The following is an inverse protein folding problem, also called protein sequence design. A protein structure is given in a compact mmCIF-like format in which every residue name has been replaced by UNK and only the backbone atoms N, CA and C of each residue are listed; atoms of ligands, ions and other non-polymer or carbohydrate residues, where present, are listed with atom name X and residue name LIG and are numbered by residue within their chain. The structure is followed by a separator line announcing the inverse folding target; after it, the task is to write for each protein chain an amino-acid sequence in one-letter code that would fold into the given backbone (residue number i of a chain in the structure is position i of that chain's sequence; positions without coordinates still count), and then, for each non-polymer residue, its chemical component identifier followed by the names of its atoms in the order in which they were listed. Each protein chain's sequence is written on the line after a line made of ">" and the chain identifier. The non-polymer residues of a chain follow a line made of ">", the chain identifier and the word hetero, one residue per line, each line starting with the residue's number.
data_IF_554677062705
#
_entry.id   IF_554677062705
#
_cell.length_a   1.000
_cell.length_b   1.000
_cell.length_c   1.000
_cell.angle_alpha   90.00
_cell.angle_beta   90.00
_cell.angle_gamma   90.00
#
_symmetry.space_group_name_H-M   'P 1'
#
loop_
_entity.id
_entity.type
_entity.pdbx_description
1 polymer ?
#
# COMPACT_ATOMS: atom_id res chain seq x y z
N UNK A 1 -23.23 -16.99 27.50
CA UNK A 1 -22.68 -16.72 25.98
C UNK A 1 -21.40 -16.90 26.35
N UNK A 2 -20.55 -18.09 25.55
CA UNK A 2 -18.83 -18.09 25.91
C UNK A 2 -18.44 -17.08 25.06
N UNK A 3 -17.73 -16.10 25.91
CA UNK A 3 -16.81 -14.95 24.96
C UNK A 3 -15.53 -15.54 24.56
N UNK A 4 -15.33 -15.70 23.17
CA UNK A 4 -14.08 -15.78 22.61
C UNK A 4 -13.13 -14.75 22.98
N UNK A 5 -11.93 -15.20 23.41
CA UNK A 5 -11.10 -14.30 23.87
C UNK A 5 -9.93 -14.42 23.25
N UNK A 6 -9.42 -13.84 23.05
CA UNK A 6 -7.72 -13.54 22.09
C UNK A 6 -6.67 -12.57 22.70
N UNK A 7 -5.36 -12.98 22.94
CA UNK A 7 -3.81 -12.33 23.13
C UNK A 7 -3.96 -11.42 22.35
N UNK A 8 -4.28 -10.87 21.07
CA UNK A 8 -4.24 -9.93 20.13
C UNK A 8 -5.28 -10.30 19.45
N UNK A 9 -5.77 -8.91 18.56
CA UNK A 9 -7.05 -9.08 18.34
C UNK A 9 -6.86 -8.04 16.94
N UNK A 10 -6.50 -8.74 16.28
CA UNK A 10 -6.36 -7.58 14.59
C UNK A 10 -7.73 -6.83 13.91
N UNK A 11 -8.12 -5.56 13.78
CA UNK A 11 -8.95 -4.87 13.23
C UNK A 11 -8.73 -4.40 12.29
N UNK A 12 -9.38 -5.57 10.89
CA UNK A 12 -8.81 -5.36 9.42
C UNK A 12 -7.58 -6.22 9.17
N UNK A 13 -7.92 -7.18 8.00
CA UNK A 13 -7.33 -7.96 6.95
C UNK A 13 -6.85 -7.55 5.80
N UNK A 14 -6.68 -6.60 5.57
CA UNK A 14 -6.19 -6.17 4.55
C UNK A 14 -4.90 -6.37 4.18
N UNK A 15 -3.38 -5.71 3.73
CA UNK A 15 -2.73 -6.41 3.47
C UNK A 15 -1.36 -5.64 4.77
N UNK A 16 -1.93 -4.85 5.13
CA UNK A 16 -1.02 -4.52 6.66
C UNK A 16 -1.64 -5.57 7.68
N UNK A 17 -2.86 -5.95 7.96
CA UNK A 17 -3.54 -6.08 8.85
C UNK A 17 -2.68 -7.96 8.61
N UNK A 18 -2.98 -8.67 7.39
CA UNK A 18 -2.28 -9.68 7.24
C UNK A 18 -0.78 -9.88 7.36
N UNK A 19 0.19 -8.38 7.44
CA UNK A 19 1.82 -9.18 7.50
C UNK A 19 1.66 -8.71 9.27
N UNK A 20 1.10 -7.82 9.58
CA UNK A 20 1.42 -7.69 10.89
C UNK A 20 1.12 -9.26 11.98
N UNK A 21 -0.29 -9.67 11.32
CA UNK A 21 -0.25 -10.82 11.48
C UNK A 21 0.97 -12.00 11.35
N UNK A 22 1.12 -11.95 10.17
CA UNK A 22 2.63 -12.88 9.65
C UNK A 22 4.02 -13.03 10.78
N UNK A 23 4.20 -11.47 11.38
CA UNK A 23 4.78 -11.20 12.25
C UNK A 23 4.90 -11.75 13.54
N UNK A 24 3.36 -11.32 14.22
CA UNK A 24 3.14 -11.72 15.48
C UNK A 24 2.64 -13.06 15.81
N UNK A 25 2.84 -13.98 14.99
CA UNK A 25 2.76 -15.76 14.87
C UNK A 25 3.98 -15.91 15.33
N UNK A 26 5.50 -15.02 15.34
CA UNK A 26 6.51 -15.77 15.75
C UNK A 26 6.30 -15.90 17.48
N UNK A 27 5.74 -14.81 17.87
CA UNK A 27 5.39 -15.36 19.89
C UNK A 27 3.84 -16.46 19.67
N UNK A 28 4.40 -17.03 21.02
CA UNK A 28 3.09 -17.87 21.72
C UNK A 28 2.07 -17.31 22.08
N UNK A 29 0.81 -16.91 20.81
CA UNK A 29 0.03 -15.88 21.71
C UNK A 29 -1.13 -16.49 20.43
N UNK A 30 -2.76 -16.19 21.00
CA UNK A 30 -3.92 -16.21 20.38
C UNK A 30 -3.96 -15.09 19.35
N UNK A 31 -4.07 -15.40 18.40
CA UNK A 31 -4.25 -14.35 17.20
C UNK A 31 -5.91 -14.08 16.95
N UNK A 32 -6.55 -13.21 16.60
CA UNK A 32 -7.78 -12.98 15.78
C UNK A 32 -7.77 -12.04 14.96
N UNK A 33 -8.07 -12.14 13.76
CA UNK A 33 -8.05 -11.14 12.68
C UNK A 33 -10.12 -10.98 12.41
N UNK A 34 -10.36 -9.57 12.60
CA UNK A 34 -11.52 -9.20 12.01
C UNK A 34 -11.53 -8.57 11.18
N UNK A 35 -12.24 -8.79 9.91
CA UNK A 35 -12.76 -8.38 8.37
C UNK A 35 -13.99 -8.33 7.88
N UNK A 36 -14.22 -7.50 7.43
CA UNK A 36 -15.70 -7.69 6.89
C UNK A 36 -15.88 -8.01 5.09
N UNK A 37 -14.41 -8.30 4.13
CA UNK A 37 -14.08 -8.35 3.63
C UNK A 37 -15.44 -7.47 2.35
N UNK A 38 -14.93 -5.80 2.59
CA UNK A 38 -16.31 -5.47 2.11
C UNK A 38 -15.69 -4.77 0.64
N UNK A 39 -16.05 -4.17 -0.18
CA UNK A 39 -15.61 -4.17 -1.78
C UNK A 39 -14.93 -2.94 -1.86
N UNK A 40 -14.47 -2.74 -3.00
CA UNK A 40 -13.57 -1.92 -3.18
C UNK A 40 -11.83 -1.34 -2.03
N UNK A 41 -11.46 -2.63 -1.75
CA UNK A 41 -10.32 -2.70 -1.05
C UNK A 41 -9.41 -1.94 -1.35
N UNK A 42 -8.53 -1.15 -0.79
CA UNK A 42 -7.27 -0.43 -1.28
C UNK A 42 -6.20 -1.79 -1.43
N UNK A 43 -5.91 -2.79 -1.32
CA UNK A 43 -5.03 -3.87 -0.96
C UNK A 43 -5.40 -4.65 -3.07
N UNK A 44 -6.88 -4.66 -3.30
CA UNK A 44 -7.05 -5.46 -4.35
C UNK A 44 -6.96 -4.30 -5.56
N UNK A 45 -7.43 -3.25 -5.56
CA UNK A 45 -7.13 -2.18 -6.57
C UNK A 45 -5.50 -1.69 -6.52
N UNK A 46 -4.64 -1.97 -5.71
CA UNK A 46 -3.43 -1.95 -5.75
C UNK A 46 -2.62 -2.32 -6.93
N UNK A 47 -1.43 -1.40 -7.93
CA UNK A 47 -1.09 -1.66 -9.11
C UNK A 47 0.53 -2.77 -8.22
N UNK A 48 0.62 -2.61 -7.02
CA UNK A 48 1.32 -3.44 -6.88
C UNK A 48 3.38 -3.17 -7.00
N UNK A 49 3.07 -1.67 -7.23
CA UNK A 49 4.43 -1.20 -7.74
C UNK A 49 5.14 -1.13 -6.04
N UNK A 50 6.74 -1.08 -6.12
CA UNK A 50 7.38 -0.58 -5.01
C UNK A 50 8.42 0.19 -5.02
N UNK A 51 7.72 1.19 -5.68
CA UNK A 51 8.70 2.54 -5.83
C UNK A 51 9.16 3.56 -4.82
N UNK A 52 9.97 3.11 -4.09
CA UNK A 52 10.05 3.76 -3.18
C UNK A 52 11.02 5.41 -3.24
N UNK A 53 11.66 5.02 -4.80
CA UNK A 53 12.34 6.39 -5.24
C UNK A 53 11.24 7.11 -5.92
N UNK A 54 10.11 6.63 -6.24
CA UNK A 54 9.25 7.26 -7.12
C UNK A 54 8.52 8.20 -6.42
N UNK A 55 8.15 8.27 -5.10
CA UNK A 55 7.14 8.61 -4.38
C UNK A 55 8.01 9.96 -3.96
N UNK A 56 9.24 10.42 -3.59
CA UNK A 56 9.68 10.97 -2.77
C UNK A 56 10.94 12.40 -3.53
N UNK A 57 10.81 13.24 -3.03
CA UNK A 57 11.44 14.77 -3.66
C UNK A 57 12.75 15.37 -2.57
N UNK A 58 12.02 14.61 -1.65
CA UNK A 58 13.93 14.72 -0.51
C UNK A 58 13.84 13.78 0.36
N UNK A 59 15.02 13.70 1.19
CA UNK A 59 15.73 12.77 2.61
C UNK A 59 13.87 12.98 3.36
N UNK A 60 13.58 11.83 4.11
CA UNK A 60 12.79 12.02 4.99
C UNK A 60 12.54 10.79 6.04
N UNK A 61 12.67 10.42 7.36
CA UNK A 61 12.46 9.30 7.54
C UNK A 61 11.09 8.10 7.17
N UNK A 62 10.04 8.78 5.77
CA UNK A 62 9.52 7.95 5.63
C UNK A 62 10.07 7.64 4.65
N UNK A 63 10.65 8.46 3.89
CA UNK A 63 11.76 8.03 2.40
C UNK A 63 12.56 7.28 2.75
N UNK A 64 13.20 6.94 4.01
CA UNK A 64 14.48 6.20 4.93
C UNK A 64 13.13 4.61 4.84
N UNK A 65 12.19 4.72 5.46
CA UNK A 65 10.82 3.35 5.74
C UNK A 65 10.69 3.09 4.59
N UNK A 66 10.67 3.82 3.39
CA UNK A 66 10.06 2.92 2.23
C UNK A 66 11.77 2.66 1.29
N UNK A 67 12.73 2.83 1.31
CA UNK A 67 13.80 2.09 0.88
C UNK A 67 14.14 0.86 1.91
N UNK A 68 13.77 0.77 2.76
CA UNK A 68 14.02 -0.30 3.78
C UNK A 68 12.99 -1.22 3.14
N UNK A 69 11.60 -0.36 3.52
CA UNK A 69 10.89 -1.66 2.92
C UNK A 69 10.51 -2.11 1.32
N UNK A 70 11.03 -1.57 0.40
CA UNK A 70 11.53 -2.28 -0.76
C UNK A 70 12.64 -3.20 -0.53
N UNK A 71 13.50 -2.84 -0.11
CA UNK A 71 14.72 -3.86 0.30
C UNK A 71 13.99 -5.26 0.92
N UNK A 72 13.46 -5.06 1.89
CA UNK A 72 12.64 -6.29 2.83
C UNK A 72 11.36 -6.96 1.96
N UNK A 73 10.71 -6.31 0.46
CA UNK A 73 9.71 -6.49 0.09
C UNK A 73 10.63 -7.75 -1.34
N UNK A 74 12.24 -7.33 -1.50
CA UNK A 74 12.59 -8.34 -2.25
C UNK A 74 12.93 -9.59 -1.83
N UNK A 75 13.33 -9.34 -0.58
CA UNK A 75 14.07 -10.69 0.21
C UNK A 75 12.88 -11.53 0.83
N UNK A 76 11.29 -10.99 1.12
CA UNK A 76 10.47 -12.00 1.32
C UNK A 76 9.46 -12.29 0.28
N UNK A 77 9.71 -11.64 -0.99
CA UNK A 77 9.41 -12.07 -2.38
C UNK A 77 10.14 -13.79 -2.97
N UNK A 78 11.05 -13.21 -2.22
CA UNK A 78 12.50 -14.89 -2.17
C UNK A 78 12.06 -15.72 -1.17
N UNK A 79 11.99 -15.45 -0.46
CA UNK A 79 11.72 -16.43 1.27
C UNK A 79 9.78 -16.80 0.66
N UNK A 80 8.86 -16.52 -0.06
CA UNK A 80 7.32 -17.01 -0.24
C UNK A 80 7.69 -17.51 -1.35
N UNK A 81 8.86 -17.50 -2.06
CA UNK A 81 9.10 -18.27 -3.93
C UNK A 81 8.91 -19.56 -2.91
N UNK A 82 10.24 -19.42 -1.81
CA UNK A 82 10.84 -21.01 -1.11
C UNK A 82 10.09 -22.07 -0.77
N UNK A 83 8.89 -20.92 -0.45
CA UNK A 83 7.47 -22.11 0.52
C UNK A 83 6.45 -22.07 -0.35
N UNK A 84 6.55 -21.98 -1.71
CA UNK A 84 6.10 -21.67 -2.92
C UNK A 84 5.00 -21.28 -2.84
N UNK A 85 5.02 -20.14 -2.87
CA UNK A 85 3.91 -18.78 -2.95
C UNK A 85 4.73 -18.51 -3.91
N UNK A 86 4.05 -18.01 -4.62
CA UNK A 86 5.05 -17.08 -5.82
C UNK A 86 3.72 -15.28 -6.35
N UNK A 87 4.54 -14.57 -6.09
CA UNK A 87 3.80 -13.44 -5.33
C UNK A 87 4.29 -12.44 -7.12
N UNK A 88 4.49 -12.65 -8.14
CA UNK A 88 5.12 -12.12 -9.53
C UNK A 88 5.78 -10.98 -9.02
N UNK A 89 6.72 -11.35 -8.12
CA UNK A 89 7.92 -10.14 -7.44
C UNK A 89 8.74 -10.05 -9.01
N UNK A 90 8.89 -8.65 -9.74
CA UNK A 90 9.80 -8.50 -10.79
C UNK A 90 10.32 -7.26 -10.43
N UNK A 91 11.57 -7.05 -11.03
CA UNK A 91 12.58 -5.92 -10.82
C UNK A 91 13.07 -5.67 -12.76
N UNK A 92 12.33 -4.36 -13.13
CA UNK A 92 12.51 -4.41 -14.14
C UNK A 92 12.34 -3.37 -14.60
N UNK A 93 12.33 -2.24 -13.61
CA UNK A 93 12.42 -0.64 -13.16
C UNK A 93 11.26 0.08 -13.54
N UNK A 94 11.27 1.30 -13.49
CA UNK A 94 10.54 1.76 -13.50
C UNK A 94 10.76 3.49 -14.45
N UNK A 95 10.06 3.29 -15.22
CA UNK A 95 10.23 4.65 -16.37
C UNK A 95 9.48 5.88 -16.11
N UNK A 96 9.53 6.69 -14.80
CA UNK A 96 8.80 8.18 -14.61
C UNK A 96 8.69 9.10 -15.34
N UNK A 97 7.75 8.74 -16.55
CA UNK A 97 7.69 10.20 -17.52
C UNK A 97 7.04 11.36 -17.23
N UNK A 98 7.44 12.23 -17.69
CA UNK A 98 6.79 14.19 -17.34
C UNK A 98 5.57 14.15 -17.97
N UNK A 99 4.56 14.21 -17.47
CA UNK A 99 3.05 15.02 -18.19
C UNK A 99 3.39 16.44 -18.23
N UNK A 100 2.83 16.40 -19.54
CA UNK A 100 2.50 18.09 -20.32
C UNK A 100 2.92 18.99 -19.58
N UNK A 101 3.54 19.91 -18.69
CA UNK A 101 3.65 21.03 -18.02
C UNK A 101 4.41 20.97 -16.33
N UNK A 102 4.92 19.45 -16.53
CA UNK A 102 4.84 18.87 -15.25
C UNK A 102 6.41 19.00 -15.31
N UNK A 103 7.59 19.11 -16.38
CA UNK A 103 9.22 18.35 -16.51
C UNK A 103 9.82 19.41 -14.87
N UNK A 104 9.16 20.51 -14.78
CA UNK A 104 10.15 20.66 -13.99
C UNK A 104 10.05 20.12 -12.54
N UNK A 105 9.08 20.08 -12.09
CA UNK A 105 8.99 18.66 -11.21
C UNK A 105 9.18 17.37 -11.13
N UNK A 106 9.59 16.71 -12.45
CA UNK A 106 10.47 15.50 -12.46
C UNK A 106 12.01 15.94 -12.66
N UNK A 107 12.26 16.92 -12.75
CA UNK A 107 13.99 17.23 -12.95
C UNK A 107 14.50 17.27 -11.28
N UNK A 108 13.28 18.47 -10.34
CA UNK A 108 13.42 18.63 -9.35
C UNK A 108 13.95 16.82 -8.67
N UNK A 109 12.42 15.98 -8.76
CA UNK A 109 12.94 14.64 -8.38
C UNK A 109 14.07 14.02 -8.85
N UNK A 110 14.34 14.22 -10.16
CA UNK A 110 15.52 13.64 -10.43
C UNK A 110 17.13 14.24 -9.29
N UNK A 111 17.20 15.65 -9.51
CA UNK A 111 18.65 15.80 -8.64
C UNK A 111 18.26 15.45 -7.33
N UNK A 112 17.23 15.35 -7.05
CA UNK A 112 17.26 14.58 -5.46
C UNK A 112 17.79 13.20 -5.32
N UNK A 113 17.38 12.49 -6.33
CA UNK A 113 17.41 11.14 -6.19
C UNK A 113 18.60 10.73 -6.59
N UNK A 114 19.37 11.38 -7.95
CA UNK A 114 20.69 11.53 -8.55
C UNK A 114 21.76 11.83 -7.53
N UNK A 115 21.79 12.62 -6.65
CA UNK A 115 22.26 13.35 -5.34
C UNK A 115 22.45 11.87 -4.63
N UNK A 116 21.93 11.02 -4.72
CA UNK A 116 22.03 9.48 -3.68
C UNK A 116 22.32 8.50 -4.52
N UNK A 117 21.54 8.21 -5.49
CA UNK A 117 21.45 6.79 -6.51
C UNK A 117 22.03 7.06 -7.96
N UNK A 118 23.30 6.47 -7.96
CA UNK A 118 24.00 6.65 -9.19
C UNK A 118 23.20 5.98 -10.22
N UNK A 119 22.75 5.33 -10.12
CA UNK A 119 21.82 4.40 -10.95
C UNK A 119 20.77 5.13 -11.84
N UNK A 120 20.06 6.27 -11.64
CA UNK A 120 19.07 6.93 -11.74
C UNK A 120 19.44 7.59 -13.01
N UNK A 121 18.88 7.53 -13.85
CA UNK A 121 19.13 8.10 -15.54
C UNK A 121 18.02 9.41 -15.89
N UNK A 122 18.38 10.65 -16.27
CA UNK A 122 17.68 11.29 -17.25
C UNK A 122 17.50 10.94 -18.19
N UNK A 123 16.18 10.89 -18.92
CA UNK A 123 16.06 10.35 -20.30
C UNK A 123 15.32 11.27 -20.86
N UNK A 124 15.81 12.31 -22.14
CA UNK A 124 15.72 13.10 -22.94
C UNK A 124 15.36 12.76 -24.37
N UNK A 125 14.53 12.60 -25.23
CA UNK A 125 14.21 12.69 -26.43
C UNK A 125 14.86 10.95 -26.98
N UNK A 126 14.37 10.01 -26.16
CA UNK A 126 15.23 8.75 -26.43
C UNK A 126 13.87 7.45 -25.53
N UNK A 127 12.51 8.33 -25.53
CA UNK A 127 11.77 7.22 -25.20
C UNK A 127 11.22 6.20 -26.06
N UNK A 128 11.90 5.68 -27.45
CA UNK A 128 11.57 4.78 -28.13
C UNK A 128 12.40 3.73 -27.86
N UNK A 129 13.67 3.93 -26.57
CA UNK A 129 14.63 2.79 -26.38
C UNK A 129 13.55 1.96 -25.35
N UNK A 130 12.14 2.62 -25.14
CA UNK A 130 11.42 2.14 -23.87
C UNK A 130 10.43 1.33 -24.56
N UNK A 131 9.64 0.30 -23.95
CA UNK A 131 8.16 0.18 -24.62
C UNK A 131 8.26 -0.21 -26.02
N UNK A 132 9.32 -0.88 -26.00
CA UNK A 132 9.58 -1.22 -28.01
C UNK A 132 9.31 -0.06 -28.54
N UNK A 133 9.56 0.91 -28.22
CA UNK A 133 9.43 2.54 -29.12
C UNK A 133 7.61 2.76 -29.17
N UNK A 134 7.00 2.00 -28.36
CA UNK A 134 5.22 2.54 -28.63
C UNK A 134 5.15 3.72 -27.98
N UNK A 135 5.64 4.45 -26.54
CA UNK A 135 5.07 5.92 -26.18
C UNK A 135 5.76 6.29 -26.88
N UNK A 136 4.35 7.19 -27.22
CA UNK A 136 3.74 8.52 -27.76
C UNK A 136 3.69 10.15 -26.73
N UNK A 137 3.87 11.25 -27.61
CA UNK A 137 3.39 12.46 -27.24
C UNK A 137 4.21 12.78 -25.72
N UNK A 138 5.67 12.28 -25.50
CA UNK A 138 6.23 12.27 -24.49
C UNK A 138 7.53 12.70 -24.97
N UNK A 139 8.20 13.41 -24.20
CA UNK A 139 10.03 13.49 -24.46
C UNK A 139 11.01 13.79 -23.65
N UNK A 140 10.71 13.40 -22.20
CA UNK A 140 10.97 13.49 -20.90
C UNK A 140 10.73 13.00 -20.08
N UNK A 141 11.70 11.71 -19.40
CA UNK A 141 11.52 11.00 -18.09
C UNK A 141 12.55 10.90 -17.56
N UNK A 142 12.68 10.21 -16.28
CA UNK A 142 13.49 9.49 -15.46
C UNK A 142 12.99 8.00 -15.15
N UNK A 143 14.48 7.35 -15.24
CA UNK A 143 14.39 5.92 -15.77
C UNK A 143 15.35 5.45 -14.06
N UNK A 144 14.76 4.57 -13.43
CA UNK A 144 14.61 3.99 -12.19
C UNK A 144 14.67 2.56 -12.36
N UNK A 145 16.16 2.15 -12.59
CA UNK A 145 16.14 0.77 -12.56
C UNK A 145 16.24 -0.17 -11.44
N UNK A 146 16.24 -0.07 -10.49
CA UNK A 146 16.32 -0.44 -9.13
C UNK A 146 14.57 -0.46 -8.79
N UNK A 147 13.72 0.01 -9.58
CA UNK A 147 12.29 -0.69 -8.92
C UNK A 147 11.42 -1.53 -9.54
N UNK A 148 10.75 -1.97 -8.54
CA UNK A 148 10.18 -3.39 -8.66
C UNK A 148 8.66 -3.14 -8.56
N UNK A 149 8.08 -4.63 -8.57
CA UNK A 149 6.74 -4.26 -8.23
C UNK A 149 6.21 -6.02 -8.13
N UNK A 150 4.99 -6.30 -7.53
CA UNK A 150 4.21 -7.63 -6.93
C UNK A 150 3.12 -7.51 -7.90
N UNK A 151 2.21 -8.73 -7.42
CA UNK A 151 1.04 -8.90 -8.03
C UNK A 151 0.34 -8.86 -6.23
N UNK A 152 -0.64 -7.59 -5.92
CA UNK A 152 -0.98 -7.16 -4.81
C UNK A 152 -2.05 -8.55 -4.84
N UNK A 153 -2.81 -9.02 -5.17
CA UNK A 153 -3.67 -10.07 -4.71
C UNK A 153 -3.31 -11.12 -4.80
N UNK A 154 -2.13 -11.92 -5.36
CA UNK A 154 -1.61 -12.58 -5.07
C UNK A 154 -0.22 -12.75 -3.76
N UNK A 155 0.02 -11.43 -3.44
CA UNK A 155 0.66 -11.94 -2.13
C UNK A 155 -0.17 -11.22 -1.15
N UNK A 156 -1.22 -10.90 -1.15
CA UNK A 156 -2.38 -10.99 -0.44
C UNK A 156 -2.67 -12.31 0.31
N UNK A 157 -2.88 -13.07 -1.12
CA UNK A 157 -3.62 -14.32 -1.10
C UNK A 157 -2.62 -15.24 -0.09
N UNK A 158 -1.24 -15.02 -0.38
CA UNK A 158 -0.03 -15.60 0.13
C UNK A 158 -0.17 -15.30 1.31
N UNK A 159 -0.05 -14.34 1.80
CA UNK A 159 -0.34 -13.95 3.40
C UNK A 159 -1.25 -14.60 3.82
N UNK A 160 -2.75 -14.42 3.78
CA UNK A 160 -3.82 -14.88 3.85
C UNK A 160 -3.72 -16.39 4.12
N UNK A 161 -3.04 -17.42 3.67
CA UNK A 161 -3.01 -18.88 3.53
C UNK A 161 -1.42 -19.11 4.11
N UNK A 162 -0.61 -18.39 4.22
CA UNK A 162 0.42 -18.52 5.52
C UNK A 162 -0.16 -18.11 6.81
N UNK A 163 -1.37 -17.37 6.81
CA UNK A 163 -1.90 -16.80 8.68
C UNK A 163 -3.43 -17.70 8.27
N UNK A 164 -3.66 -18.95 8.02
CA UNK A 164 -5.05 -19.78 8.47
C UNK A 164 -4.64 -20.54 8.99
N UNK A 165 -3.61 -20.44 9.94
CA UNK A 165 -3.91 -20.97 11.34
C UNK A 165 -4.45 -20.33 12.65
N UNK A 166 -4.63 -18.97 12.27
CA UNK A 166 -5.08 -18.02 12.97
C UNK A 166 -6.77 -17.81 12.70
N UNK A 167 -7.23 -17.57 13.70
CA UNK A 167 -8.73 -17.15 14.05
C UNK A 167 -8.98 -16.35 13.15
N UNK A 168 -9.80 -16.13 11.68
CA UNK A 168 -10.43 -15.44 11.11
C UNK A 168 -11.95 -15.23 11.51
N UNK A 169 -12.55 -14.18 11.46
CA UNK A 169 -13.77 -13.36 11.80
C UNK A 169 -14.11 -12.42 10.84
N UNK A 170 -14.93 -13.02 9.83
CA UNK A 170 -15.83 -12.45 8.58
C UNK A 170 -16.95 -11.61 9.37
N UNK A 171 -16.67 -10.72 10.02
CA UNK A 171 -17.50 -9.31 10.59
C UNK A 171 -16.85 -8.35 10.56
N UNK A 172 -17.96 -7.18 10.77
CA UNK A 172 -17.89 -5.68 10.68
C UNK A 172 -18.07 -5.06 12.34
N UNK A 173 -16.94 -4.77 12.62
CA UNK A 173 -16.48 -4.53 14.50
C UNK A 173 -17.34 -2.60 14.04
N UNK A 174 -18.37 -2.73 15.15
CA UNK A 174 -18.95 -2.08 15.45
C UNK A 174 -18.69 -0.44 16.70
N UNK A 175 -17.86 -0.98 17.52
CA UNK A 175 -17.46 -0.26 18.31
C UNK A 175 -16.38 -1.14 19.51
N UNK A 176 -15.57 -0.35 20.19
CA UNK A 176 -14.47 -1.15 20.97
C UNK A 176 -14.56 -0.26 22.54
N UNK A 177 -14.77 -0.98 23.25
CA UNK A 177 -14.51 -0.48 24.86
C UNK A 177 -13.25 -0.73 24.95
N UNK A 178 -12.73 0.03 25.62
CA UNK A 178 -11.62 -0.49 27.03
C UNK A 178 -12.06 -0.49 28.62
N UNK A 179 -11.72 -2.09 28.88
CA UNK A 179 -12.15 -2.41 30.17
C UNK A 179 -10.68 -2.88 30.81
N UNK A 180 -10.65 -3.84 31.46
CA UNK A 180 -9.77 -5.07 31.82
C UNK A 180 -9.26 -5.74 30.48
N UNK A 181 -8.44 -4.75 29.40
CA UNK A 181 -8.35 -5.47 28.24
C UNK A 181 -9.40 -4.74 27.56
N UNK A 182 -9.52 -5.19 26.03
CA UNK A 182 -10.70 -5.01 25.28
C UNK A 182 -12.03 -5.74 24.77
N UNK A 183 -13.26 -5.11 24.75
CA UNK A 183 -14.17 -5.59 24.45
C UNK A 183 -14.77 -4.58 23.04
N UNK A 184 -14.23 -5.90 21.95
CA UNK A 184 -14.48 -5.84 20.13
C UNK A 184 -15.72 -5.99 19.92
N UNK A 185 -17.14 -5.36 19.89
CA UNK A 185 -18.64 -5.54 19.47
C UNK A 185 -18.32 -5.68 17.94
N UNK A 186 -18.94 -6.39 16.82
CA UNK A 186 -18.63 -7.19 15.99
C UNK A 186 -20.50 -6.65 15.57
N UNK A 187 -20.99 -6.73 14.43
CA UNK A 187 -22.13 -7.43 14.01
C UNK A 187 -22.97 -8.33 14.88
N UNK A 188 -22.45 -9.39 14.68
CA UNK A 188 -22.99 -10.66 15.61
C UNK A 188 -22.47 -10.70 16.96
N UNK A 189 -21.52 -10.52 17.17
CA UNK A 189 -21.33 -10.77 18.40
C UNK A 189 -19.89 -9.98 19.52
N UNK A 190 -19.57 -9.94 20.79
CA UNK A 190 -18.58 -9.52 21.26
C UNK A 190 -17.49 -10.55 21.22
N UNK A 191 -16.14 -10.09 21.10
CA UNK A 191 -14.93 -10.58 21.23
C UNK A 191 -14.03 -9.85 22.30
N UNK A 192 -13.42 -10.69 23.63
CA UNK A 192 -12.44 -10.19 24.18
C UNK A 192 -11.00 -9.98 23.69
N UNK A 193 -10.52 -9.45 23.97
CA UNK A 193 -8.81 -9.31 23.91
C UNK A 193 -8.07 -8.81 24.96
N UNK A 194 -6.51 -8.66 25.13
CA UNK A 194 -5.70 -8.60 25.66
C UNK A 194 -5.10 -7.04 25.06
N UNK A 195 -4.59 -7.23 23.71
CA UNK A 195 -4.36 -6.28 23.07
C UNK A 195 -4.84 -6.16 21.89
N UNK A 196 -5.25 -4.99 21.19
CA UNK A 196 -5.96 -4.76 19.52
C UNK A 196 -4.98 -3.97 19.18
N UNK A 197 -4.80 -4.53 17.30
CA UNK A 197 -4.32 -3.76 16.38
C UNK A 197 -5.59 -2.81 15.49
N UNK A 198 -5.44 -1.81 15.17
CA UNK A 198 -6.10 -1.23 14.26
C UNK A 198 -5.16 -1.24 13.08
N UNK A 199 -5.36 -1.77 12.21
CA UNK A 199 -5.30 -1.86 10.70
C UNK A 199 -6.60 -1.78 9.63
N UNK A 200 -7.48 -1.33 10.04
CA UNK A 200 -8.88 -1.08 9.08
C UNK A 200 -8.62 0.00 7.93
N UNK A 201 -7.58 0.56 7.65
CA UNK A 201 -7.40 1.43 6.81
C UNK A 201 -8.26 2.66 6.78
N UNK A 202 -9.00 2.85 5.82
CA UNK A 202 -9.85 4.48 6.36
C UNK A 202 -10.70 3.88 7.61
N UNK A 203 -11.00 3.36 7.99
CA UNK A 203 -12.14 3.12 8.72
C UNK A 203 -11.40 2.98 9.85
N UNK A 204 -10.09 3.37 10.15
CA UNK A 204 -9.39 3.83 11.39
C UNK A 204 -9.91 4.42 12.35
N UNK A 205 -9.83 5.65 12.00
CA UNK A 205 -10.47 6.68 12.59
C UNK A 205 -11.62 6.32 13.56
N UNK A 206 -12.86 5.84 12.82
CA UNK A 206 -13.91 5.80 13.13
C UNK A 206 -13.68 4.54 14.45
N UNK A 207 -13.31 3.41 14.22
CA UNK A 207 -12.71 2.52 15.67
C UNK A 207 -12.17 2.98 16.28
N UNK A 208 -11.08 3.94 16.65
CA UNK A 208 -10.29 4.80 17.51
C UNK A 208 -11.16 5.74 18.58
N UNK A 209 -12.29 6.35 17.29
CA UNK A 209 -13.57 7.49 17.99
C UNK A 209 -14.31 6.77 19.21
N UNK A 210 -14.46 5.49 18.97
CA UNK A 210 -15.16 4.91 20.06
C UNK A 210 -14.34 4.71 21.31
N UNK A 211 -12.89 4.81 21.13
CA UNK A 211 -12.08 4.66 22.14
C UNK A 211 -11.59 6.24 22.81
N UNK A 212 -12.41 7.36 22.31
CA UNK A 212 -12.11 8.66 22.40
C UNK A 212 -10.57 9.50 22.13
N UNK A 213 -10.48 8.83 20.94
CA UNK A 213 -9.05 9.08 20.50
C UNK A 213 -9.48 9.70 18.77
N UNK A 214 -8.81 10.87 18.83
CA UNK A 214 -9.04 11.25 17.32
C UNK A 214 -8.13 11.22 16.18
N UNK A 215 -8.55 10.51 15.49
CA UNK A 215 -7.41 10.31 14.19
C UNK A 215 -8.32 10.46 12.49
N UNK A 216 -8.31 11.30 11.98
CA UNK A 216 -8.57 11.94 10.80
C UNK A 216 -8.15 11.43 10.19
N UNK A 217 -9.21 10.32 9.03
CA UNK A 217 -9.21 9.45 8.04
C UNK A 217 -10.03 9.61 7.09
N UNK A 218 -9.13 9.57 5.60
CA UNK A 218 -10.09 10.40 4.24
C UNK A 218 -9.64 8.85 3.34
N UNK A 219 -11.02 8.36 2.72
CA UNK A 219 -10.55 7.13 1.90
C UNK A 219 -10.82 8.07 0.47
N UNK A 220 -9.33 8.24 -0.25
CA UNK A 220 -9.07 8.60 -1.83
C UNK A 220 -9.23 7.20 -2.40
N UNK A 221 -10.24 7.50 -3.61
CA UNK A 221 -10.88 6.47 -4.40
C UNK A 221 -9.67 6.58 -5.89
N UNK A 222 -9.24 5.42 -5.85
CA UNK A 222 -8.41 4.64 -7.00
C UNK A 222 -8.98 3.61 -7.96
N UNK A 223 -9.81 3.93 -9.53
CA UNK A 223 -10.15 2.91 -10.35
C UNK A 223 -8.73 2.24 -11.40
N UNK A 224 -9.08 1.35 -11.30
CA UNK A 224 -7.85 0.76 -11.80
C UNK A 224 -8.42 -0.28 -13.40
N UNK A 225 -8.05 -0.51 -14.39
CA UNK A 225 -8.36 -1.47 -15.27
C UNK A 225 -7.46 -2.47 -15.43
N UNK A 226 -7.50 -3.78 -16.13
CA UNK A 226 -6.49 -4.54 -16.66
C UNK A 226 -6.50 -5.02 -17.45
N UNK A 227 -5.94 -4.68 -18.49
CA UNK A 227 -5.44 -5.15 -20.18
C UNK A 227 -4.64 -6.29 -20.25
N UNK A 228 -5.24 -7.26 -21.01
CA UNK A 228 -4.52 -8.64 -21.48
C UNK A 228 -4.80 -8.22 -22.73
N UNK A 229 -2.92 -8.28 -23.35
CA UNK A 229 -2.09 -7.88 -24.83
C UNK A 229 -1.57 -8.76 -25.36
N UNK A 230 -1.30 -9.68 -26.09
CA UNK A 230 -1.21 -10.64 -26.41
C UNK A 230 0.33 -10.81 -27.14
N UNK A 231 0.52 -9.72 -27.63
CA UNK A 231 2.15 -9.55 -28.52
C UNK A 231 2.82 -8.18 -27.71
N UNK A 232 2.34 -7.70 -26.45
CA UNK A 232 2.72 -6.61 -26.50
C UNK A 232 3.90 -6.80 -25.55
N UNK A 233 5.22 -7.37 -25.28
CA UNK A 233 6.01 -7.64 -24.30
C UNK A 233 7.01 -6.42 -23.57
N UNK A 234 6.22 -5.78 -22.84
CA UNK A 234 6.88 -4.42 -21.70
C UNK A 234 6.95 -5.50 -20.62
N UNK A 235 8.42 -4.77 -20.24
CA UNK A 235 8.77 -5.56 -18.73
C UNK A 235 8.88 -4.28 -18.00
N UNK A 236 9.23 -3.06 -18.06
CA UNK A 236 9.27 -1.92 -17.69
C UNK A 236 8.17 -0.92 -16.78
N UNK A 237 7.74 -0.79 -15.88
CA UNK A 237 6.71 -0.07 -15.32
C UNK A 237 6.81 1.62 -16.14
N UNK A 238 5.69 1.57 -16.30
CA UNK A 238 5.41 3.48 -16.35
C UNK A 238 4.88 4.02 -15.94
N UNK A 239 5.23 5.02 -15.48
CA UNK A 239 4.54 6.11 -14.64
C UNK A 239 4.50 7.26 -14.78
N UNK A 240 3.42 8.08 -14.88
CA UNK A 240 3.44 9.54 -15.35
C UNK A 240 3.17 10.26 -14.42
N UNK A 241 3.41 11.55 -14.30
CA UNK A 241 3.67 12.51 -12.92
C UNK A 241 2.26 13.16 -12.60
N UNK A 242 1.52 12.68 -13.17
CA UNK A 242 -0.02 12.90 -12.69
C UNK A 242 -0.77 12.36 -12.46
N UNK A 243 0.30 10.42 -11.96
CA UNK A 243 -0.55 9.84 -11.42
C UNK A 243 -0.67 8.70 -12.16
N UNK A 244 -1.02 8.71 -13.72
CA UNK A 244 -1.20 7.52 -14.69
C UNK A 244 -0.16 6.78 -14.51
N UNK A 245 -0.16 5.16 -14.60
CA UNK A 245 0.52 4.31 -14.60
C UNK A 245 0.52 2.84 -15.40
N UNK A 246 0.90 2.50 -15.76
CA UNK A 246 1.43 1.23 -16.41
C UNK A 246 1.91 0.32 -15.53
N UNK A 247 1.34 -1.10 -15.40
CA UNK A 247 2.73 -1.64 -14.62
C UNK A 247 1.94 -3.03 -15.30
N UNK A 248 2.93 -3.81 -15.89
CA UNK A 248 3.11 -4.97 -16.58
C UNK A 248 2.80 -6.05 -15.11
N UNK A 249 2.38 -6.89 -16.04
CA UNK A 249 2.11 -8.21 -14.83
C UNK A 249 2.30 -10.02 -15.74
N UNK A 250 2.35 -11.25 -15.29
CA UNK A 250 2.65 -12.22 -15.93
C UNK A 250 1.07 -12.53 -16.48
N UNK A 251 1.14 -13.22 -17.03
CA UNK A 251 0.23 -13.89 -18.19
C UNK A 251 -0.45 -12.80 -19.14
N UNK A 252 0.97 -11.96 -19.80
CA UNK A 252 0.63 -10.93 -20.82
C UNK A 252 -0.58 -9.69 -20.35
N UNK A 253 -0.54 -9.63 -18.89
CA UNK A 253 -1.65 -8.51 -18.25
C UNK A 253 -1.07 -7.50 -18.11
N UNK A 254 -1.66 -6.15 -17.91
CA UNK A 254 -1.47 -4.88 -17.74
C UNK A 254 -2.03 -4.55 -17.03
N UNK A 255 -1.93 -3.71 -15.60
CA UNK A 255 -2.50 -3.18 -14.58
C UNK A 255 -3.02 -1.28 -14.89
N UNK A 256 -3.35 -0.85 -15.60
CA UNK A 256 -3.74 0.75 -15.61
C UNK A 256 -4.28 1.64 -14.53
N UNK A 257 -3.89 2.26 -14.08
CA UNK A 257 -4.27 3.15 -13.08
C UNK A 257 -3.68 4.51 -12.95
N UNK A 258 -4.06 5.26 -11.70
CA UNK A 258 -5.23 5.06 -11.42
C UNK A 258 -5.85 6.84 -11.24
N UNK A 259 -6.86 6.62 -10.87
CA UNK A 259 -7.77 7.80 -11.09
C UNK A 259 -7.62 8.11 -9.24
N UNK A 260 -8.07 9.39 -8.93
CA UNK A 260 -8.24 10.04 -8.10
C UNK A 260 -9.16 10.91 -7.35
N UNK A 261 -10.04 10.50 -6.39
CA UNK A 261 -10.80 11.03 -5.82
C UNK A 261 -11.49 11.24 -4.79
N UNK A 262 -11.75 12.08 -4.37
CA UNK A 262 -12.14 12.31 -2.63
C UNK A 262 -13.60 12.25 -2.50
N UNK A 263 -14.43 11.81 -3.62
CA UNK A 263 -15.75 11.66 -3.39
C UNK A 263 -16.03 10.48 -4.95
N UNK A 264 -16.89 9.30 -3.94
CA UNK A 264 -17.36 7.88 -4.97
C UNK A 264 -17.70 7.17 -3.98
N UNK A 265 -18.95 6.45 -5.03
CA UNK A 265 -18.91 5.11 -4.38
C UNK A 265 -18.42 3.98 -4.32
N UNK A 266 -18.82 2.60 -3.86
CA UNK A 266 -17.77 1.04 -4.06
C UNK A 266 -17.76 0.88 -5.61
N UNK A 267 -18.00 1.83 -6.48
CA UNK A 267 -18.43 1.13 -7.86
C UNK A 267 -17.33 1.86 -8.56
N UNK A 268 -16.97 1.10 -10.11
CA UNK A 268 -16.06 1.86 -10.74
C UNK A 268 -16.67 2.54 -11.62
N UNK A 269 -16.62 3.87 -12.04
CA UNK A 269 -17.46 4.81 -12.68
C UNK A 269 -16.84 4.97 -14.18
N UNK A 270 -17.67 5.09 -14.79
CA UNK A 270 -17.54 5.44 -16.45
C UNK A 270 -16.72 6.40 -16.36
N UNK A 271 -16.74 7.69 -15.86
CA UNK A 271 -15.64 8.62 -16.60
C UNK A 271 -14.56 8.29 -15.69
N UNK A 272 -13.85 7.19 -14.46
CA UNK A 272 -12.44 6.82 -14.69
C UNK A 272 -12.17 6.00 -15.72
N UNK A 273 -13.18 5.21 -16.10
CA UNK A 273 -12.41 4.24 -16.72
C UNK A 273 -12.05 5.11 -18.58
N UNK A 274 -12.88 6.19 -19.05
CA UNK A 274 -12.59 7.06 -19.94
C UNK A 274 -11.32 7.63 -19.77
N UNK A 275 -10.98 8.07 -18.15
CA UNK A 275 -9.57 8.90 -18.03
C UNK A 275 -8.68 8.44 -18.40
N UNK A 276 -9.09 6.64 -17.69
CA UNK A 276 -7.85 5.91 -18.00
C UNK A 276 -7.17 5.48 -19.25
N UNK A 277 -8.66 5.36 -20.25
CA UNK A 277 -8.40 4.84 -21.74
C UNK A 277 -7.66 5.97 -22.55
N UNK A 278 -8.05 7.47 -22.22
CA UNK A 278 -7.25 8.50 -22.70
C UNK A 278 -6.45 8.62 -22.27
N UNK A 279 -5.94 8.55 -21.37
CA UNK A 279 -3.76 8.70 -20.89
C UNK A 279 -3.57 7.65 -21.12
N UNK A 280 -4.45 6.61 -21.69
CA UNK A 280 -3.46 5.23 -21.88
C UNK A 280 -3.46 5.09 -23.26
N UNK A 281 -4.25 5.85 -23.93
CA UNK A 281 -4.64 6.00 -25.64
C UNK A 281 -3.22 7.30 -26.08
N UNK A 282 -2.88 8.40 -25.22
CA UNK A 282 -1.78 9.36 -25.28
C UNK A 282 -0.75 9.13 -24.68
N UNK A 283 -0.28 8.11 -23.73
CA UNK A 283 0.85 7.42 -23.89
C UNK A 283 1.57 6.18 -24.37
N UNK A 284 0.59 5.02 -24.36
CA UNK A 284 0.98 3.81 -24.98
C UNK A 284 -0.35 3.22 -25.86
N UNK A 285 -0.61 4.23 -26.76
CA UNK A 285 -1.85 3.54 -27.99
C UNK A 285 -2.15 1.89 -28.22
N UNK A 286 -0.93 1.34 -28.33
CA UNK A 286 -0.94 0.02 -29.08
C UNK A 286 -1.68 -0.62 -27.63
N UNK A 287 -1.39 -0.88 -26.64
CA UNK A 287 -1.95 -1.26 -25.21
C UNK A 287 -3.50 -1.40 -25.52
N UNK A 288 -4.00 -0.30 -26.10
CA UNK A 288 -5.39 -0.07 -26.33
C UNK A 288 -6.04 -0.90 -26.98
N UNK A 289 -5.45 -2.09 -28.25
CA UNK A 289 -5.78 -3.21 -29.04
C UNK A 289 -5.47 -4.37 -28.53
N UNK A 290 -5.21 -4.44 -27.01
CA UNK A 290 -5.66 -5.23 -26.05
C UNK A 290 -7.12 -5.52 -25.43
N UNK A 291 -7.55 -6.19 -24.93
CA UNK A 291 -8.85 -6.68 -24.11
C UNK A 291 -8.81 -6.27 -22.61
N UNK A 292 -9.78 -5.28 -22.23
CA UNK A 292 -9.98 -5.15 -20.92
C UNK A 292 -10.70 -6.26 -20.44
N UNK A 293 -10.23 -6.93 -19.27
CA UNK A 293 -10.64 -8.48 -18.84
C UNK A 293 -11.20 -7.82 -17.63
N UNK A 294 -10.83 -7.05 -16.84
CA UNK A 294 -11.09 -6.53 -15.61
C UNK A 294 -10.92 -5.12 -14.73
N UNK A 295 -11.73 -4.72 -14.15
CA UNK A 295 -11.91 -3.35 -13.63
C UNK A 295 -12.30 -3.11 -11.79
N UNK A 296 -11.48 -2.55 -11.18
CA UNK A 296 -11.67 -2.01 -9.94
C UNK A 296 -11.69 -1.23 -9.17
N UNK A 297 -11.79 -0.82 -8.19
CA UNK A 297 -11.46 0.18 -7.26
C UNK A 297 -11.28 0.24 -5.92
N UNK A 298 -10.18 0.88 -5.38
CA UNK A 298 -10.20 1.12 -4.10
C UNK A 298 -9.78 2.30 -3.40
N UNK A 299 -10.07 2.46 -1.88
CA UNK A 299 -10.06 3.67 -1.32
C UNK A 299 -8.57 3.24 -0.33
N UNK A 300 -7.74 4.84 -0.78
CA UNK A 300 -6.18 4.79 -0.57
C UNK A 300 -6.56 5.61 1.13
N UNK A 301 -6.33 4.92 2.09
CA UNK A 301 -6.24 5.69 3.46
C UNK A 301 -5.46 6.91 3.78
N UNK A 302 -5.86 8.16 3.59
CA UNK A 302 -5.51 9.30 3.95
C UNK A 302 -5.14 9.51 5.13
N UNK A 303 -4.63 10.72 5.68
CA UNK A 303 -4.80 11.62 6.68
C UNK A 303 -3.81 12.86 6.32
N UNK A 304 -4.41 14.12 7.51
CA UNK A 304 -3.90 15.06 7.40
C UNK A 304 -2.21 15.10 7.64
N UNK A 305 -2.06 14.14 8.70
CA UNK A 305 -0.08 14.09 8.57
C UNK A 305 0.64 13.98 7.37
N UNK A 306 -0.15 12.95 6.71
CA UNK A 306 0.44 13.01 5.14
C UNK A 306 1.76 11.75 5.36
N UNK A 307 1.62 10.85 6.33
CA UNK A 307 2.47 9.57 6.67
C UNK A 307 1.71 8.59 7.49
N UNK A 308 1.90 7.44 7.39
CA UNK A 308 1.88 6.28 8.71
C UNK A 308 1.54 6.85 10.05
N UNK A 309 0.81 6.05 10.75
CA UNK A 309 0.71 5.84 11.75
C UNK A 309 0.84 4.75 12.24
N UNK A 310 1.89 4.27 12.60
CA UNK A 310 2.01 3.03 13.36
C UNK A 310 2.95 3.82 15.16
N UNK A 311 2.08 3.15 15.45
CA UNK A 311 2.37 3.68 17.11
C UNK A 311 1.24 2.94 18.11
N UNK A 312 1.47 2.68 19.37
CA UNK A 312 1.18 2.52 20.42
C UNK A 312 -0.10 3.57 20.85
N UNK A 313 -0.76 4.14 20.61
CA UNK A 313 -1.66 4.73 20.76
C UNK A 313 -2.00 5.17 22.42
N UNK A 314 -2.37 4.13 23.51
CA UNK A 314 -2.91 3.67 24.64
C UNK A 314 -1.85 2.34 24.81
N UNK A 315 -1.94 2.17 26.33
CA UNK A 315 -1.31 1.12 26.31
C UNK A 315 -2.36 -0.20 25.95
N UNK A 316 -1.66 -1.35 25.15
CA UNK A 316 -1.70 -1.99 24.52
C UNK A 316 -3.25 -2.10 23.47
N UNK A 317 -3.40 -0.23 22.94
CA UNK A 317 -3.57 -0.18 21.95
C UNK A 317 -2.78 0.11 20.69
N UNK A 318 -2.96 -0.51 19.67
CA UNK A 318 -1.54 -0.26 18.65
C UNK A 318 -2.57 0.38 17.64
N UNK A 319 -1.86 1.02 16.32
CA UNK A 319 -2.49 1.52 15.48
C UNK A 319 -1.43 1.53 14.03
N UNK A 320 -1.88 0.90 13.30
CA UNK A 320 -1.11 0.73 11.67
C UNK A 320 -2.28 1.37 10.73
N UNK A 321 -2.13 1.94 9.80
CA UNK A 321 -2.93 2.84 9.14
C UNK A 321 -2.66 4.33 8.49
N UNK A 322 -3.16 4.70 7.05
CA UNK A 322 -2.97 5.90 6.63
C UNK A 322 -1.56 5.58 5.48
N UNK A 323 -1.06 4.51 5.20
CA UNK A 323 -0.24 4.07 4.70
C UNK A 323 0.01 4.55 3.33
N UNK A 324 -1.55 5.41 2.49
CA UNK A 324 -2.30 5.65 1.11
C UNK A 324 -1.64 4.98 0.04
N UNK A 325 -0.86 5.60 -0.63
CA UNK A 325 -0.60 4.80 -1.83
C UNK A 325 0.86 4.17 -1.97
N UNK A 326 1.47 4.01 -0.56
CA UNK A 326 2.53 3.09 -0.12
C UNK A 326 2.21 1.94 0.71
N UNK A 327 1.00 1.04 0.80
CA UNK A 327 0.33 0.18 1.74
C UNK A 327 1.33 -1.40 1.11
N UNK A 328 1.40 -1.50 0.03
CA UNK A 328 2.20 -2.84 -0.72
C UNK A 328 3.52 -2.43 0.03
N UNK A 329 4.32 -1.33 -0.81
CA UNK A 329 5.58 -1.41 -0.22
C UNK A 329 6.09 -1.50 1.05
N UNK A 330 5.05 -0.33 2.02
CA UNK A 330 5.50 -0.77 3.25
C UNK A 330 5.17 -2.03 4.32
N UNK A 331 3.93 -2.73 3.43
CA UNK A 331 3.51 -3.89 4.60
C UNK A 331 4.86 -4.18 5.19
N UNK A 332 5.26 -5.08 4.74
CA UNK A 332 6.64 -5.89 5.32
C UNK A 332 6.88 -5.23 6.45
N UNK A 333 7.73 -4.18 6.18
CA UNK A 333 8.61 -3.21 7.13
C UNK A 333 7.34 -2.75 8.37
N UNK A 334 6.33 -2.61 7.89
CA UNK A 334 5.06 -2.16 8.91
C UNK A 334 5.00 -3.14 10.26
N UNK A 335 4.81 -4.47 9.06
CA UNK A 335 4.34 -5.70 10.35
C UNK A 335 5.27 -5.98 11.24
N UNK A 336 6.58 -6.00 10.57
CA UNK A 336 8.03 -5.88 11.85
C UNK A 336 8.16 -4.65 12.62
N UNK A 337 7.84 -3.77 12.06
CA UNK A 337 7.91 -2.80 13.25
C UNK A 337 6.73 -2.47 14.34
N UNK A 338 5.52 -2.99 13.79
CA UNK A 338 4.39 -3.28 14.83
C UNK A 338 5.55 -4.19 15.42
N UNK A 339 5.43 -6.01 15.09
CA UNK A 339 5.96 -6.51 15.92
C UNK A 339 6.93 -6.42 17.07
N UNK A 340 7.81 -5.49 17.01
CA UNK A 340 9.00 -5.04 17.83
C UNK A 340 8.64 -3.87 18.59
N UNK A 341 7.36 -2.96 18.42
CA UNK A 341 6.74 -2.15 19.25
C UNK A 341 6.03 -2.99 20.26
N UNK A 342 5.54 -4.16 20.05
CA UNK A 342 4.53 -4.83 20.65
C UNK A 342 5.45 -5.62 22.03
N UNK A 343 6.61 -6.19 21.18
CA UNK A 343 7.09 -7.00 22.23
C UNK A 343 9.15 -6.48 22.04
N UNK A 344 9.47 -6.11 21.33
CA UNK A 344 10.89 -5.87 21.47
C UNK A 344 11.14 -4.23 21.33
N UNK A 345 10.65 -2.96 22.20
CA UNK A 345 10.55 -1.57 21.99
C UNK A 345 12.34 -1.58 21.81
N UNK A 346 13.02 -2.21 22.21
CA UNK A 346 14.60 -1.99 22.17
C UNK A 346 15.52 -2.73 20.54
N UNK A 347 14.66 -3.06 19.71
CA UNK A 347 15.15 -3.64 18.35
C UNK A 347 15.34 -2.06 17.52
N UNK A 348 16.37 -2.05 16.89
CA UNK A 348 17.38 -1.12 16.12
C UNK A 348 16.06 -0.39 15.38
N UNK A 349 14.97 -1.61 14.41
CA UNK A 349 14.08 -1.07 13.96
C UNK A 349 13.20 0.14 14.29
N UNK A 350 12.44 -0.27 15.46
CA UNK A 350 11.77 0.01 16.72
C UNK A 350 12.32 1.26 17.29
N UNK A 351 13.34 1.48 17.41
CA UNK A 351 14.47 2.55 18.01
C UNK A 351 14.79 3.77 16.79
N UNK A 352 14.58 3.20 15.82
CA UNK A 352 14.62 4.05 14.27
C UNK A 352 13.67 4.65 14.49
N UNK A 353 12.21 4.04 14.21
CA UNK A 353 11.07 4.72 13.85
C UNK A 353 9.72 4.91 15.13
N UNK A 354 9.82 4.94 16.06
CA UNK A 354 8.87 4.32 16.98
C UNK A 354 8.39 5.85 16.88
N UNK A 355 9.64 6.94 16.94
CA UNK A 355 8.68 8.44 16.89
C UNK A 355 8.37 9.27 15.72
N UNK A 356 8.81 8.33 14.62
CA UNK A 356 8.71 9.10 13.27
C UNK A 356 6.99 8.90 13.02
N UNK A 357 6.35 7.68 13.42
CA UNK A 357 4.90 7.75 12.79
C UNK A 357 3.79 7.71 13.93
N UNK A 358 4.03 8.34 15.23
CA UNK A 358 3.27 8.23 16.15
C UNK A 358 2.34 9.47 15.90
N UNK A 359 0.93 8.96 16.49
CA UNK A 359 -0.26 9.72 16.52
C UNK A 359 0.31 10.81 16.88
N UNK A 360 0.05 12.60 16.86
CA UNK A 360 0.27 13.44 17.15
C UNK A 360 -0.64 14.38 17.39
N UNK A 361 -1.43 15.03 18.35
CA UNK A 361 -2.30 15.42 18.23
C UNK A 361 -2.12 16.90 17.49
N UNK A 362 -2.92 16.88 16.10
CA UNK A 362 -2.67 18.07 15.45
C UNK A 362 -2.88 19.47 15.79
N UNK A 363 -3.40 19.78 17.51
CA UNK A 363 -3.68 20.88 17.71
C UNK A 363 -1.83 21.53 18.10
N UNK A 364 -1.16 20.52 18.78
CA UNK A 364 0.46 20.71 18.81
C UNK A 364 1.08 21.37 17.48
N UNK A 365 0.84 20.97 16.37
CA UNK A 365 1.72 20.83 15.29
C UNK A 365 1.18 22.50 14.66
N UNK A 366 0.47 23.17 15.13
CA UNK A 366 -0.19 24.23 14.16
C UNK A 366 0.47 25.61 15.10
N UNK A 367 0.55 25.45 16.47
CA UNK A 367 1.47 26.46 17.11
C UNK A 367 2.79 26.81 16.86
N UNK A 368 3.43 25.48 16.28
CA UNK A 368 5.02 25.94 16.12
C UNK A 368 5.23 26.22 14.69
#
# INVERSE_FOLDING_TARGET
>A
VVITKFDVLIIGGGIIGQSICYHLKQEDISIGIIDDFSRCRATHAAGGMLGAQNEFYSESPLFQFSMEGQYMMKEFADELAHLGYVIDYQQHGLLKIASHGEHESLLQQYDFLNAQFKTTELVKNRLDEFAHGYIRNHDLAMWIPTDGQVNAVKYHQALMTLNEDVTFIHDRVIDVKANDGFNVRTSSQTYEAQQIVVAAGMYSGDILKSLGIHLEMHGVKGEVMTIHHHTLDMKETLFQTNGHYIVPKSDDLYVIGATTSMNGDNTVSEEGIDWLTEMTLDLLPELMNGEIVDSRCGFRPDNPLQRPVIDEVRDNLFVATGHYRNGILLSKITGALMHKLMFNKQHPLAMKYKDHFKLEDIHETILK
#
